data_IF_660969472423
#
_entry.id   IF_660969472423
#
_cell.length_a   1.000
_cell.length_b   1.000
_cell.length_c   1.000
_cell.angle_alpha   90.00
_cell.angle_beta   90.00
_cell.angle_gamma   90.00
#
_symmetry.space_group_name_H-M   'P 1'
#
loop_
_entity.id
_entity.type
_entity.pdbx_description
1 polymer ?
#
# COMPACT_ATOMS: atom_id res chain seq x y z
N UNK A 1 -7.98 -12.49 1.40
CA UNK A 1 -7.43 -11.24 1.25
C UNK A 1 -8.68 -10.50 0.41
N UNK A 2 -10.56 -11.20 -0.15
CA UNK A 2 -11.15 -10.32 -0.46
C UNK A 2 -11.65 -9.93 0.30
N UNK A 3 -11.68 -9.71 2.06
CA UNK A 3 -11.87 -8.67 3.22
C UNK A 3 -10.71 -8.02 3.18
N UNK A 4 -10.23 -7.92 2.96
CA UNK A 4 -9.01 -6.61 3.03
C UNK A 4 -8.79 -5.90 1.56
N UNK A 5 -9.29 -6.16 0.37
CA UNK A 5 -9.64 -5.47 -0.57
C UNK A 5 -11.02 -4.76 -0.44
N UNK A 6 -11.76 -5.23 0.13
CA UNK A 6 -13.24 -4.75 1.02
C UNK A 6 -12.56 -3.49 1.51
N UNK A 7 -11.86 -3.61 2.47
CA UNK A 7 -11.86 -2.39 3.61
C UNK A 7 -10.25 -1.28 3.15
N UNK A 8 -9.98 -1.87 1.88
CA UNK A 8 -9.06 -0.46 1.58
C UNK A 8 -9.57 -0.17 0.48
N UNK A 9 -10.84 -0.68 -0.52
CA UNK A 9 -11.79 -0.05 -1.25
C UNK A 9 -12.34 1.08 -0.37
N UNK A 10 -13.01 1.02 1.19
CA UNK A 10 -14.05 1.70 1.85
C UNK A 10 -12.93 3.00 2.00
N UNK A 11 -11.71 2.52 2.29
CA UNK A 11 -10.55 3.79 2.33
C UNK A 11 -10.16 4.38 1.44
N UNK A 12 -10.42 3.90 0.41
CA UNK A 12 -9.81 4.73 -1.17
C UNK A 12 -10.13 6.05 -1.10
N UNK A 13 -9.68 7.27 -1.53
CA UNK A 13 -10.10 8.44 -1.86
C UNK A 13 -10.43 9.43 -0.25
N UNK A 14 -9.83 8.52 0.56
CA UNK A 14 -10.47 9.28 1.89
C UNK A 14 -8.55 10.31 2.82
N UNK A 15 -8.90 11.14 3.59
CA UNK A 15 -7.85 10.98 4.20
C UNK A 15 -7.96 11.16 5.39
N UNK A 16 -6.77 9.88 6.05
CA UNK A 16 -7.06 9.85 7.62
C UNK A 16 -5.34 9.85 8.27
N UNK A 17 -5.91 10.51 9.60
CA UNK A 17 -4.95 11.23 10.39
C UNK A 17 -4.31 9.78 11.50
N UNK A 18 -3.03 9.30 11.64
CA UNK A 18 -2.17 8.56 12.43
C UNK A 18 -1.32 9.35 12.94
N UNK A 19 -1.96 8.91 14.37
CA UNK A 19 -0.60 9.27 15.48
C UNK A 19 0.67 8.59 15.69
N UNK A 20 1.83 8.80 15.50
CA UNK A 20 2.66 8.02 15.79
C UNK A 20 2.68 7.55 16.97
N UNK A 21 4.03 6.22 17.42
CA UNK A 21 4.16 6.43 19.01
C UNK A 21 4.94 7.95 20.06
N UNK A 22 5.66 8.59 18.91
CA UNK A 22 5.92 9.78 19.77
C UNK A 22 4.71 11.09 19.80
N UNK A 23 3.75 10.49 18.84
CA UNK A 23 2.10 11.68 19.71
C UNK A 23 2.22 12.36 18.22
N UNK A 24 3.25 12.23 17.45
CA UNK A 24 2.83 13.33 16.25
C UNK A 24 1.46 12.82 15.09
N UNK A 25 0.53 14.01 15.08
CA UNK A 25 -0.39 12.93 14.20
C UNK A 25 0.23 13.44 12.71
N UNK A 26 0.12 12.78 12.01
CA UNK A 26 0.38 13.19 10.39
C UNK A 26 -1.09 12.71 9.56
N UNK A 27 -1.35 13.35 8.90
CA UNK A 27 -2.44 13.20 7.84
C UNK A 27 -2.37 12.45 6.47
N UNK A 28 -2.65 11.46 6.17
CA UNK A 28 -2.26 10.83 4.69
C UNK A 28 -3.69 10.90 3.80
N UNK A 29 -2.96 10.98 2.78
CA UNK A 29 -4.37 11.10 1.52
C UNK A 29 -4.18 9.44 1.14
N UNK A 30 -5.46 8.89 1.24
CA UNK A 30 -5.46 7.36 0.53
C UNK A 30 -5.68 8.11 -1.16
N UNK A 31 -4.84 7.39 -2.09
CA UNK A 31 -5.84 7.43 -3.82
C UNK A 31 -6.57 6.49 -3.78
N UNK A 32 -7.35 6.40 -4.84
CA UNK A 32 -7.64 5.25 -5.41
C UNK A 32 -7.01 3.93 -5.26
N UNK A 33 -8.01 2.76 -4.70
CA UNK A 33 -7.11 1.43 -4.81
C UNK A 33 -7.29 0.97 -6.34
N UNK A 34 -6.05 0.26 -6.80
CA UNK A 34 -5.59 -0.07 -8.11
C UNK A 34 -5.34 -2.08 -8.24
N UNK A 35 -5.87 -2.14 -8.95
CA UNK A 35 -5.78 -3.76 -9.15
C UNK A 35 -7.55 -4.38 -8.19
N UNK A 36 -6.99 -5.42 -8.83
CA UNK A 36 -8.57 -6.46 -8.02
C UNK A 36 -7.83 -7.94 -7.95
N UNK A 37 -8.38 -8.64 -6.40
CA UNK A 37 -7.92 -9.82 -6.03
C UNK A 37 -7.53 -10.94 -7.09
N UNK A 38 -6.18 -11.26 -7.26
CA UNK A 38 -5.21 -11.64 -5.79
C UNK A 38 -4.43 -10.67 -5.74
N UNK A 39 -4.32 -9.47 -6.18
CA UNK A 39 -3.06 -8.61 -6.29
C UNK A 39 -3.72 -7.01 -6.12
N UNK A 40 -3.86 -6.48 -4.97
CA UNK A 40 -4.39 -4.88 -4.93
C UNK A 40 -3.09 -4.06 -4.46
N UNK A 41 -3.24 -2.74 -4.87
CA UNK A 41 -2.07 -1.91 -4.72
C UNK A 41 -2.30 -0.12 -4.32
N UNK A 42 -2.54 0.40 -3.07
CA UNK A 42 -2.68 1.69 -2.30
C UNK A 42 -1.50 2.39 -2.74
N UNK A 43 -1.72 3.57 -2.91
CA UNK A 43 -1.06 4.69 -2.90
C UNK A 43 -1.19 5.83 -1.61
N UNK A 44 -0.21 6.46 -1.08
CA UNK A 44 -0.95 6.89 0.14
C UNK A 44 0.42 8.29 -0.35
N UNK A 45 -0.20 9.20 0.34
CA UNK A 45 0.25 10.90 0.03
C UNK A 45 0.47 11.36 1.33
N UNK A 46 1.37 11.96 1.82
CA UNK A 46 1.32 12.71 3.49
C UNK A 46 0.91 14.43 3.03
N UNK A 47 -0.03 14.48 4.08
CA UNK A 47 -0.19 15.92 3.50
C UNK A 47 0.50 17.16 4.18
N UNK A 48 0.52 17.75 3.56
CA UNK A 48 1.31 19.02 3.69
C UNK A 48 2.86 18.55 3.71
N UNK A 49 3.64 17.78 3.01
CA UNK A 49 4.91 17.18 2.83
C UNK A 49 5.27 18.23 1.46
N UNK A 50 6.11 19.25 1.92
CA UNK A 50 6.80 20.10 0.70
C UNK A 50 7.13 19.14 -0.27
N UNK A 51 7.56 17.99 -0.25
CA UNK A 51 8.68 16.99 -0.92
C UNK A 51 7.88 15.93 -1.85
N UNK A 52 6.18 15.45 -1.62
CA UNK A 52 5.14 14.95 -2.25
C UNK A 52 6.18 13.12 -1.57
N UNK A 53 5.93 13.54 -0.43
CA UNK A 53 6.02 12.33 0.21
C UNK A 53 5.44 11.53 0.60
N UNK A 54 5.47 9.69 -0.14
CA UNK A 54 4.11 9.38 -0.15
C UNK A 54 4.78 7.46 -0.69
N UNK A 55 4.24 6.76 0.30
CA UNK A 55 4.06 5.49 -0.15
C UNK A 55 3.23 4.59 -0.79
N UNK A 56 3.63 3.61 -1.14
CA UNK A 56 2.74 2.68 -1.84
C UNK A 56 2.72 1.42 -1.10
N UNK A 57 1.95 1.17 -0.94
CA UNK A 57 0.88 -0.57 -0.31
C UNK A 57 0.48 -1.50 -1.70
N UNK A 58 1.38 -2.44 -1.47
CA UNK A 58 0.51 -3.98 -1.84
C UNK A 58 0.20 -4.96 -1.58
N UNK A 59 -1.07 -5.19 -1.43
CA UNK A 59 -1.07 -5.98 -0.84
C UNK A 59 -1.10 -7.45 -2.26
N UNK A 60 -0.63 -8.74 -2.17
CA UNK A 60 -1.33 -9.81 -3.02
C UNK A 60 -1.70 -11.16 -2.30
N UNK A 61 -2.16 -12.52 -2.82
CA UNK A 61 -1.84 -13.33 -2.08
C UNK A 61 -2.10 -14.65 -3.55
N UNK A 62 -1.12 -15.56 -2.53
CA UNK A 62 -0.62 -16.92 -3.87
C UNK A 62 -1.19 -18.16 -2.83
N UNK A 63 -1.61 -18.85 -3.39
CA UNK A 63 -1.91 -20.56 -2.81
C UNK A 63 -2.44 -20.19 -1.37
N UNK A 64 -1.91 -20.43 -0.31
CA UNK A 64 -2.04 -20.30 1.32
C UNK A 64 -1.10 -19.65 2.02
N UNK A 65 -0.25 -18.20 1.12
CA UNK A 65 0.21 -17.30 1.53
C UNK A 65 -0.65 -15.73 1.12
N UNK A 66 -0.62 -14.99 1.90
CA UNK A 66 -0.84 -13.84 1.75
C UNK A 66 0.45 -12.44 1.41
N UNK A 67 1.14 -12.20 0.75
CA UNK A 67 2.25 -11.11 1.06
C UNK A 67 1.34 -9.59 0.77
N UNK A 68 1.87 -9.22 2.23
CA UNK A 68 1.50 -7.90 2.26
C UNK A 68 2.94 -7.06 1.99
N UNK A 69 2.92 -6.14 1.44
CA UNK A 69 4.66 -5.40 1.18
C UNK A 69 3.93 -3.96 1.37
N UNK A 70 4.56 -3.46 2.40
CA UNK A 70 4.21 -1.99 2.67
C UNK A 70 5.63 -1.68 1.38
N UNK A 71 5.48 -0.46 0.67
CA UNK A 71 6.74 0.14 0.73
C UNK A 71 6.83 1.17 1.28
N UNK A 72 7.55 0.53 2.80
CA UNK A 72 7.99 1.77 3.72
C UNK A 72 9.35 2.19 2.97
N UNK A 73 9.43 2.68 1.89
CA UNK A 73 10.61 3.51 1.19
C UNK A 73 9.92 4.27 0.66
N UNK A 74 9.20 5.27 1.72
CA UNK A 74 8.62 6.54 0.92
C UNK A 74 9.52 7.37 0.31
N UNK A 75 9.47 7.66 -0.60
CA UNK A 75 10.20 8.02 -1.54
C UNK A 75 10.29 9.71 -1.98
N UNK A 76 10.79 10.00 -2.99
CA UNK A 76 9.95 11.60 -3.55
C UNK A 76 9.51 11.16 -5.02
N UNK A 77 9.82 9.66 -5.37
CA UNK A 77 8.95 9.87 -6.55
C UNK A 77 8.25 7.62 -6.58
N UNK A 78 7.44 7.58 -5.62
CA UNK A 78 6.88 6.25 -5.82
C UNK A 78 5.71 6.38 -6.13
N UNK A 79 5.67 4.96 -7.52
CA UNK A 79 4.90 4.80 -8.71
C UNK A 79 4.79 3.54 -8.16
N UNK A 80 5.54 2.63 -8.52
CA UNK A 80 5.31 1.09 -9.01
C UNK A 80 6.16 -0.07 -8.55
N UNK A 81 6.78 0.48 -7.49
CA UNK A 81 8.21 -0.13 -6.85
C UNK A 81 7.26 -1.24 -6.03
N UNK A 82 6.43 -1.16 -5.20
CA UNK A 82 5.27 -1.76 -4.00
C UNK A 82 5.21 -3.07 -5.13
N UNK A 83 4.23 -2.49 -6.08
CA UNK A 83 3.57 -3.59 -7.12
C UNK A 83 4.80 -4.64 -7.15
N UNK A 84 6.25 -4.42 -8.14
CA UNK A 84 7.13 -4.88 -8.35
C UNK A 84 7.68 -5.95 -7.27
N UNK A 85 7.81 -5.94 -6.21
CA UNK A 85 8.30 -6.14 -5.15
C UNK A 85 7.20 -7.38 -4.81
N UNK A 86 6.19 -6.69 -4.45
CA UNK A 86 4.90 -7.79 -4.34
C UNK A 86 4.81 -9.22 -5.79
N UNK A 87 5.38 -8.79 -6.61
CA UNK A 87 5.39 -9.71 -7.76
C UNK A 87 6.45 -10.65 -7.66
N UNK A 88 7.49 -9.98 -7.39
CA UNK A 88 8.66 -10.69 -7.01
C UNK A 88 8.58 -11.95 -5.98
N UNK A 89 8.01 -11.11 -5.24
CA UNK A 89 7.88 -12.43 -3.68
C UNK A 89 6.75 -13.57 -4.28
N UNK A 90 5.77 -13.07 -4.65
CA UNK A 90 4.47 -14.11 -5.41
C UNK A 90 5.26 -15.07 -6.57
N UNK A 91 6.36 -14.45 -7.22
CA UNK A 91 6.83 -15.74 -7.92
C UNK A 91 7.85 -16.26 -7.64
N UNK A 92 8.46 -16.10 -6.30
CA UNK A 92 9.31 -17.00 -5.28
C UNK A 92 8.31 -17.77 -4.68
N UNK A 93 6.91 -17.31 -4.29
CA UNK A 93 6.33 -18.29 -3.51
C UNK A 93 5.64 -19.73 -4.56
N UNK A 94 5.35 -19.27 -5.77
CA UNK A 94 4.72 -20.00 -7.06
C UNK A 94 5.66 -21.07 -7.83
N UNK A 95 7.08 -20.68 -7.52
CA UNK A 95 8.46 -21.34 -8.07
C UNK A 95 8.66 -22.63 -6.67
N UNK A 96 8.38 -22.80 -5.87
CA UNK A 96 8.18 -23.85 -4.93
C UNK A 96 7.53 -24.87 -5.48
#
# INVERSE_FOLDING_TARGET
MQNSAEKWKNCANQTISTTNRAGETVKWALASLNGEPPSITLNETQVGASNNWGCQRALSAVSNVVVDVNVNGCGYHIANEGRQLADKMVAKVKGR
#
